data_IF_987451991496
#
_entry.id   IF_987451991496
#
_cell.length_a   1.000
_cell.length_b   1.000
_cell.length_c   1.000
_cell.angle_alpha   90.00
_cell.angle_beta   90.00
_cell.angle_gamma   90.00
#
_symmetry.space_group_name_H-M   'P 1'
#
loop_
_entity.id
_entity.type
_entity.pdbx_description
1 polymer ?
#
# COMPACT_ATOMS: atom_id res chain seq x y z
N UNK A 1 -28.16 -13.41 -22.55
CA UNK A 1 -27.15 -14.71 -21.47
C UNK A 1 -25.54 -14.45 -21.70
N UNK A 2 -25.67 -13.99 -20.85
CA UNK A 2 -23.77 -13.54 -20.34
C UNK A 2 -23.21 -14.96 -20.38
N UNK A 3 -22.06 -14.76 -21.40
CA UNK A 3 -21.18 -16.21 -21.32
C UNK A 3 -20.52 -16.45 -20.35
N UNK A 4 -20.14 -17.76 -20.27
CA UNK A 4 -19.55 -18.49 -19.13
C UNK A 4 -18.07 -17.62 -18.51
N UNK A 5 -17.40 -17.25 -19.68
CA UNK A 5 -16.31 -16.56 -19.52
C UNK A 5 -16.28 -15.18 -18.83
N UNK A 6 -17.50 -14.44 -18.80
CA UNK A 6 -18.13 -12.83 -18.58
C UNK A 6 -17.97 -13.26 -17.16
N UNK A 7 -18.45 -14.35 -16.89
CA UNK A 7 -18.63 -14.68 -14.79
C UNK A 7 -17.74 -15.04 -14.44
N UNK A 8 -16.39 -15.74 -15.00
CA UNK A 8 -15.02 -15.55 -14.35
C UNK A 8 -14.60 -14.70 -14.05
N UNK A 9 -14.48 -13.95 -15.09
CA UNK A 9 -13.35 -12.64 -14.94
C UNK A 9 -14.01 -11.51 -13.48
N UNK A 10 -15.31 -11.53 -14.02
CA UNK A 10 -15.98 -10.45 -12.89
C UNK A 10 -15.91 -11.26 -11.74
N UNK A 11 -15.79 -12.58 -11.76
CA UNK A 11 -15.43 -12.88 -9.81
C UNK A 11 -14.28 -12.78 -9.68
N UNK A 12 -13.46 -13.12 -10.11
CA UNK A 12 -11.94 -13.13 -9.83
C UNK A 12 -11.94 -12.01 -10.15
N UNK A 13 -12.48 -10.26 -10.52
CA UNK A 13 -12.16 -8.91 -10.40
C UNK A 13 -12.83 -8.44 -8.80
N UNK A 14 -13.90 -9.33 -8.50
CA UNK A 14 -14.94 -9.06 -6.75
C UNK A 14 -13.53 -9.46 -6.25
N UNK A 15 -12.97 -10.39 -6.03
CA UNK A 15 -12.21 -11.09 -5.09
C UNK A 15 -11.06 -10.76 -4.89
N UNK A 16 -10.67 -9.50 -5.66
CA UNK A 16 -9.22 -9.21 -5.71
C UNK A 16 -8.96 -8.85 -4.00
N UNK A 17 -7.52 -9.11 -3.74
CA UNK A 17 -7.01 -8.17 -2.58
C UNK A 17 -6.66 -6.59 -2.79
N UNK A 18 -6.70 -6.02 -4.14
CA UNK A 18 -6.87 -4.78 -4.49
C UNK A 18 -8.47 -4.38 -4.65
N UNK A 19 -8.60 -3.24 -4.06
CA UNK A 19 -9.67 -2.55 -4.31
C UNK A 19 -9.13 -0.99 -4.85
N UNK A 20 -10.02 -0.38 -5.84
CA UNK A 20 -9.61 1.21 -6.06
C UNK A 20 -10.23 1.46 -7.30
N UNK A 21 -10.85 3.00 -6.87
CA UNK A 21 -11.43 3.92 -8.05
C UNK A 21 -11.40 5.33 -7.74
N UNK A 22 -12.99 5.91 -8.25
CA UNK A 22 -12.11 7.44 -8.36
C UNK A 22 -13.13 8.03 -6.89
N UNK A 23 -12.52 8.72 -6.13
CA UNK A 23 -13.30 9.68 -5.46
C UNK A 23 -13.25 11.19 -5.00
N UNK A 24 -14.32 11.76 -4.15
CA UNK A 24 -13.92 13.51 -4.17
C UNK A 24 -13.10 13.35 -2.45
N UNK A 25 -12.41 14.05 -2.35
CA UNK A 25 -11.63 14.56 -0.99
C UNK A 25 -11.74 15.91 -0.86
N UNK A 26 -11.94 16.55 0.06
CA UNK A 26 -12.18 18.06 0.21
C UNK A 26 -12.60 18.90 -1.49
N UNK A 27 -13.43 18.25 -2.31
CA UNK A 27 -13.97 18.90 -3.52
C UNK A 27 -13.16 18.26 -4.06
N UNK A 28 -11.54 17.99 -4.15
CA UNK A 28 -10.79 17.34 -5.55
C UNK A 28 -11.27 16.28 -5.85
N UNK A 29 -11.14 15.76 -7.20
CA UNK A 29 -11.04 14.24 -7.61
C UNK A 29 -9.88 13.98 -7.49
N UNK A 30 -9.97 12.91 -6.67
CA UNK A 30 -8.66 12.03 -6.01
C UNK A 30 -8.86 10.41 -6.66
N UNK A 31 -7.79 9.47 -6.83
CA UNK A 31 -7.88 8.28 -7.33
C UNK A 31 -7.36 7.39 -5.77
N UNK A 32 -8.59 6.62 -5.15
CA UNK A 32 -7.89 5.81 -4.03
C UNK A 32 -8.17 3.83 -4.41
N UNK A 33 -6.60 3.70 -4.21
CA UNK A 33 -6.13 2.31 -4.57
C UNK A 33 -6.15 2.02 -3.05
N UNK A 34 -6.67 0.41 -2.62
CA UNK A 34 -6.17 0.10 -1.15
C UNK A 34 -6.20 -1.66 -1.09
N UNK A 35 -5.50 -2.11 -0.25
CA UNK A 35 -5.50 -3.57 0.17
C UNK A 35 -6.77 -3.65 1.09
N UNK A 36 -7.44 -4.94 0.64
CA UNK A 36 -8.69 -5.01 1.39
C UNK A 36 -8.79 -7.36 2.27
N UNK A 37 -8.44 -6.60 3.43
CA UNK A 37 -9.05 -8.12 3.60
C UNK A 37 -10.31 -7.97 4.16
N UNK A 38 -10.88 -9.35 4.34
CA UNK A 38 -12.56 -9.82 4.34
C UNK A 38 -12.63 -9.18 5.95
N UNK A 39 -13.83 -9.27 6.01
CA UNK A 39 -14.67 -9.07 7.48
C UNK A 39 -14.78 -10.36 7.85
N UNK A 40 -14.97 -11.51 7.29
CA UNK A 40 -15.28 -13.13 8.32
C UNK A 40 -14.12 -13.58 7.33
N UNK A 41 -14.14 -14.68 7.95
CA UNK A 41 -12.43 -15.83 7.73
C UNK A 41 -13.40 -16.20 6.17
N UNK A 42 -14.42 -16.46 5.66
CA UNK A 42 -14.56 -16.84 4.69
C UNK A 42 -14.23 -15.61 3.32
N UNK A 43 -14.41 -14.12 3.76
CA UNK A 43 -13.84 -13.36 2.45
C UNK A 43 -12.65 -12.96 2.83
N UNK A 44 -11.88 -13.39 3.69
CA UNK A 44 -10.37 -13.30 3.77
C UNK A 44 -9.81 -14.08 3.07
N UNK A 45 -10.69 -15.13 3.13
CA UNK A 45 -10.02 -16.59 2.21
C UNK A 45 -10.00 -16.51 0.52
N UNK A 46 -11.47 -15.94 0.50
CA UNK A 46 -11.93 -15.49 -1.23
C UNK A 46 -10.90 -13.99 -1.33
N UNK A 47 -10.06 -12.94 -0.09
CA UNK A 47 -8.96 -12.32 -0.62
C UNK A 47 -7.83 -12.65 -0.39
N UNK A 48 -7.38 -13.92 -0.05
CA UNK A 48 -5.67 -14.63 0.04
C UNK A 48 -5.63 -13.58 1.19
N UNK A 49 -6.31 -13.61 1.94
CA UNK A 49 -6.24 -12.64 3.61
C UNK A 49 -5.20 -11.51 3.12
N UNK A 50 -5.40 -10.50 1.89
CA UNK A 50 -5.05 -9.38 1.58
C UNK A 50 -3.80 -9.52 0.72
N UNK A 51 -3.77 -10.55 0.12
CA UNK A 51 -2.35 -11.04 -0.58
C UNK A 51 -3.14 -11.10 -2.31
N UNK A 52 -2.69 -9.63 -2.82
CA UNK A 52 -2.82 -9.72 -4.25
C UNK A 52 -2.25 -10.71 -5.00
N UNK A 53 -2.91 -11.40 -6.18
CA UNK A 53 -2.35 -11.46 -7.27
C UNK A 53 -1.93 -10.56 -8.56
N UNK A 54 -1.79 -11.16 -9.54
CA UNK A 54 -0.59 -10.54 -10.20
C UNK A 54 -2.03 -9.54 -10.72
N UNK A 55 -3.42 -9.25 -10.99
CA UNK A 55 -4.30 -9.21 -11.59
C UNK A 55 -4.87 -7.66 -10.90
N UNK A 56 -4.43 -7.70 -9.23
CA UNK A 56 -4.51 -6.84 -8.52
C UNK A 56 -2.95 -5.43 -8.76
N UNK A 57 -2.42 -6.04 -9.19
CA UNK A 57 -1.46 -5.12 -9.21
C UNK A 57 -1.63 -4.54 -10.76
N UNK A 58 -1.90 -5.02 -11.53
CA UNK A 58 -2.26 -4.57 -12.72
C UNK A 58 -3.38 -3.46 -12.79
N UNK A 59 -4.49 -4.13 -12.22
CA UNK A 59 -5.42 -3.30 -12.03
C UNK A 59 -4.69 -1.81 -11.18
N UNK A 60 -4.89 -1.37 -9.98
CA UNK A 60 -3.91 -0.75 -9.49
C UNK A 60 -3.18 0.58 -10.33
N UNK A 61 -1.94 -0.17 -11.09
CA UNK A 61 -1.02 0.24 -12.49
C UNK A 61 -1.88 0.77 -13.08
N UNK A 62 -2.86 0.52 -13.77
CA UNK A 62 -4.21 0.91 -14.60
C UNK A 62 -4.70 2.13 -13.98
N UNK A 63 -5.10 2.25 -12.55
CA UNK A 63 -5.85 3.45 -12.09
C UNK A 63 -5.10 4.35 -11.90
N UNK A 64 -3.64 4.27 -11.28
CA UNK A 64 -2.46 5.36 -11.30
C UNK A 64 -1.57 5.96 -12.58
N UNK A 65 -2.54 4.80 -13.89
CA UNK A 65 -1.87 5.67 -15.29
C UNK A 65 -3.07 6.34 -15.66
N UNK A 66 -4.83 6.05 -15.16
CA UNK A 66 -5.82 6.69 -15.23
C UNK A 66 -5.66 8.34 -14.73
N UNK A 67 -5.07 8.19 -13.18
CA UNK A 67 -5.17 9.17 -12.47
C UNK A 67 -4.33 10.39 -13.05
N UNK A 68 -2.74 9.81 -13.69
CA UNK A 68 -1.96 10.83 -14.52
C UNK A 68 -2.70 11.65 -15.67
N UNK A 69 -3.55 10.77 -16.70
CA UNK A 69 -3.71 11.39 -17.44
C UNK A 69 -4.71 11.96 -17.02
N UNK A 70 -6.03 12.37 -15.87
CA UNK A 70 -7.02 12.80 -15.55
C UNK A 70 -5.83 14.11 -14.74
N UNK A 71 -4.94 14.02 -14.28
CA UNK A 71 -3.99 15.08 -12.70
C UNK A 71 -4.62 14.57 -11.49
N UNK A 72 -5.16 13.54 -11.70
CA UNK A 72 -5.66 13.37 -10.04
C UNK A 72 -5.07 12.79 -9.26
N UNK A 73 -4.57 13.51 -7.86
CA UNK A 73 -3.89 12.62 -6.64
C UNK A 73 -4.08 10.97 -6.54
N UNK A 74 -3.04 10.29 -6.22
CA UNK A 74 -3.11 8.99 -5.98
C UNK A 74 -3.08 9.01 -4.37
N UNK A 75 -4.30 8.28 -4.01
CA UNK A 75 -3.91 8.20 -2.45
C UNK A 75 -4.15 6.06 -2.28
N UNK A 76 -2.76 5.72 -1.63
CA UNK A 76 -2.88 3.97 -1.69
C UNK A 76 -3.39 4.25 -0.25
N UNK A 77 -3.82 2.78 0.15
CA UNK A 77 -3.89 2.30 1.29
C UNK A 77 -3.69 0.59 1.70
N UNK A 78 -2.31 0.77 2.34
CA UNK A 78 -1.54 -0.58 2.23
C UNK A 78 -2.27 -1.54 3.83
N UNK A 79 -2.68 -2.14 3.03
CA UNK A 79 -2.46 -3.48 4.85
C UNK A 79 -2.73 -5.03 3.81
N UNK A 80 -1.27 -5.45 3.97
CA UNK A 80 -0.80 -6.82 3.39
C UNK A 80 0.36 -7.36 4.02
N UNK A 81 0.09 -8.77 4.26
CA UNK A 81 1.33 -9.25 4.99
C UNK A 81 2.16 -9.69 3.37
N UNK A 82 1.99 -9.47 2.54
CA UNK A 82 2.43 -9.35 0.77
C UNK A 82 2.47 -9.79 -0.17
N UNK A 83 2.45 -10.03 -0.82
CA UNK A 83 1.51 -10.27 -2.45
C UNK A 83 1.89 -11.76 -2.00
N UNK A 84 0.77 -12.33 -2.89
CA UNK A 84 0.22 -14.12 -3.23
C UNK A 84 1.45 -15.34 -3.63
N UNK A 85 1.78 -15.98 -2.97
CA UNK A 85 3.01 -16.71 -3.82
C UNK A 85 2.55 -17.97 -4.00
N UNK A 86 1.61 -18.28 -4.66
CA UNK A 86 0.85 -19.32 -5.14
C UNK A 86 1.73 -19.62 -6.63
N UNK A 87 1.49 -20.65 -6.98
CA UNK A 87 2.16 -21.15 -8.43
C UNK A 87 1.64 -20.87 -9.51
N UNK A 88 0.32 -20.45 -9.20
CA UNK A 88 -0.49 -19.76 -10.06
C UNK A 88 -0.52 -18.19 -10.25
N UNK A 89 0.13 -17.66 -9.39
CA UNK A 89 0.46 -16.00 -9.45
C UNK A 89 1.91 -16.10 -9.83
N UNK A 90 2.34 -16.80 -9.89
CA UNK A 90 3.99 -16.84 -9.83
C UNK A 90 3.65 -17.05 -12.09
N UNK A 91 2.71 -17.98 -12.29
CA UNK A 91 2.92 -17.98 -14.06
C UNK A 91 2.39 -17.04 -14.70
N UNK A 92 1.52 -16.38 -13.80
CA UNK A 92 0.53 -15.00 -14.42
C UNK A 92 1.89 -14.07 -14.30
N UNK A 93 3.03 -14.13 -13.70
CA UNK A 93 3.87 -13.01 -13.73
C UNK A 93 3.60 -11.90 -11.99
N UNK A 94 3.73 -12.69 -10.77
CA UNK A 94 3.50 -12.00 -9.75
C UNK A 94 4.85 -11.44 -9.68
N UNK A 95 5.61 -11.16 -10.21
CA UNK A 95 7.00 -10.36 -9.55
C UNK A 95 6.82 -9.41 -10.79
N UNK A 96 7.12 -9.70 -12.04
CA UNK A 96 6.83 -8.58 -13.51
C UNK A 96 6.07 -7.55 -12.74
N UNK A 97 4.21 -8.00 -12.47
CA UNK A 97 3.55 -7.31 -12.38
C UNK A 97 4.09 -6.01 -10.93
N UNK A 98 4.63 -7.16 -9.99
CA UNK A 98 4.91 -5.66 -8.84
C UNK A 98 6.44 -4.39 -9.45
N UNK A 99 7.47 -5.43 -10.26
CA UNK A 99 8.20 -4.73 -10.74
C UNK A 99 7.98 -3.35 -11.37
N UNK A 100 6.84 -4.09 -12.02
CA UNK A 100 6.19 -2.55 -13.36
C UNK A 100 5.07 -1.79 -12.68
N UNK A 101 5.01 -2.15 -11.45
CA UNK A 101 4.49 -0.67 -10.72
C UNK A 101 5.20 -0.66 -9.62
N UNK A 102 6.40 -0.93 -9.30
CA UNK A 102 7.40 0.24 -8.63
C UNK A 102 8.19 0.93 -10.10
N UNK A 103 8.42 0.27 -11.10
CA UNK A 103 8.40 1.63 -12.40
C UNK A 103 8.04 2.23 -12.30
N UNK A 104 6.98 2.00 -12.63
CA UNK A 104 5.73 3.38 -13.13
C UNK A 104 5.38 4.24 -12.32
N UNK A 105 5.14 3.72 -10.80
CA UNK A 105 5.33 4.83 -9.73
C UNK A 105 5.94 6.16 -9.83
N UNK A 106 7.77 5.89 -9.80
CA UNK A 106 8.94 6.35 -9.87
C UNK A 106 8.93 7.42 -10.65
N UNK A 107 7.73 7.30 -11.71
CA UNK A 107 7.89 8.05 -13.05
C UNK A 107 6.61 9.40 -13.09
N UNK A 108 5.36 8.31 -12.04
CA UNK A 108 3.93 9.41 -12.08
C UNK A 108 4.21 10.58 -11.99
N UNK A 109 3.40 11.94 -12.73
CA UNK A 109 3.79 13.38 -12.45
C UNK A 109 2.55 13.84 -11.88
N UNK A 110 1.53 13.05 -10.75
CA UNK A 110 0.76 13.58 -10.52
C UNK A 110 1.29 13.14 -8.88
N UNK A 111 0.58 13.79 -7.55
CA UNK A 111 1.05 13.41 -6.28
C UNK A 111 0.55 11.98 -5.77
N UNK A 112 1.45 11.58 -4.94
CA UNK A 112 1.07 10.37 -4.54
C UNK A 112 1.42 10.10 -3.14
N UNK A 113 0.04 9.54 -2.40
CA UNK A 113 0.55 9.65 -1.34
C UNK A 113 0.42 7.84 -0.77
N UNK A 114 0.84 7.15 0.13
CA UNK A 114 0.47 5.60 0.29
C UNK A 114 0.59 5.81 2.41
N UNK A 115 -0.34 5.23 2.39
CA UNK A 115 -0.51 5.62 3.77
C UNK A 115 -0.73 3.29 4.35
N UNK A 116 0.38 3.21 5.32
CA UNK A 116 0.29 1.78 5.88
C UNK A 116 -0.70 1.97 6.85
N UNK A 117 -1.48 1.30 6.71
CA UNK A 117 -3.08 0.94 8.24
C UNK A 117 -2.94 -0.22 8.61
N UNK A 118 -1.98 -1.30 8.45
CA UNK A 118 -1.81 -2.22 9.10
C UNK A 118 -0.42 -3.27 8.85
N UNK A 119 -0.76 -4.20 8.03
CA UNK A 119 0.75 -4.78 7.76
C UNK A 119 1.40 -4.64 6.66
N UNK A 120 2.34 -3.99 6.24
CA UNK A 120 3.17 -3.40 4.99
C UNK A 120 3.81 -4.58 4.59
N UNK A 121 3.65 -5.51 4.03
CA UNK A 121 4.59 -6.60 3.81
C UNK A 121 4.88 -7.13 2.20
N UNK A 122 6.91 -6.66 2.48
CA UNK A 122 7.60 -7.16 1.38
C UNK A 122 6.87 -6.66 -0.32
N UNK A 123 7.52 -7.18 -1.42
CA UNK A 123 6.73 -6.37 -2.35
C UNK A 123 5.44 -6.32 -2.51
N UNK A 124 5.11 -7.11 -1.82
CA UNK A 124 3.23 -6.76 -1.78
C UNK A 124 2.56 -5.21 -1.40
N UNK A 125 3.53 -5.09 -0.25
CA UNK A 125 3.18 -3.33 0.32
C UNK A 125 4.08 -2.55 -0.87
N UNK A 126 5.60 -2.94 -1.55
CA UNK A 126 5.97 -2.04 -1.90
C UNK A 126 5.23 -1.48 -3.19
N UNK A 127 4.86 -2.27 -4.05
CA UNK A 127 3.95 -2.08 -4.90
C UNK A 127 3.04 -1.40 -5.17
N UNK A 128 2.73 -0.43 -3.80
CA UNK A 128 1.87 0.37 -3.81
C UNK A 128 2.78 2.13 -2.70
N UNK A 129 3.90 1.20 -2.56
CA UNK A 129 4.80 2.19 -1.94
C UNK A 129 5.44 3.37 -2.11
N UNK A 130 5.77 3.31 -3.68
CA UNK A 130 6.75 4.10 -4.22
C UNK A 130 6.18 5.36 -4.47
N UNK A 131 5.88 6.46 -3.27
CA UNK A 131 4.96 7.29 -3.12
C UNK A 131 5.92 8.92 -2.74
N UNK A 132 5.52 10.18 -3.00
CA UNK A 132 6.03 11.45 -2.75
C UNK A 132 5.71 11.88 -1.10
N UNK A 133 5.03 10.70 -0.04
CA UNK A 133 4.99 10.55 1.22
C UNK A 133 5.09 9.40 1.85
N UNK A 134 5.31 8.45 2.40
CA UNK A 134 4.73 7.14 2.65
C UNK A 134 4.47 7.65 4.60
N UNK A 135 3.42 7.27 5.20
CA UNK A 135 2.87 7.51 6.16
C UNK A 135 2.15 6.04 6.72
N UNK A 136 2.11 5.96 7.85
CA UNK A 136 2.16 4.42 8.71
C UNK A 136 1.05 5.27 9.83
N UNK A 137 -0.03 4.38 10.63
CA UNK A 137 -0.54 4.14 11.19
C UNK A 137 0.33 3.72 12.44
N UNK A 138 -0.03 3.79 13.69
CA UNK A 138 1.06 4.05 14.87
C UNK A 138 1.50 2.81 15.08
N UNK A 139 0.56 1.67 15.05
CA UNK A 139 0.30 0.00 15.56
C UNK A 139 0.87 -0.38 14.38
N UNK A 140 0.87 0.17 13.05
CA UNK A 140 1.40 -0.63 11.72
C UNK A 140 2.75 -0.77 11.50
N UNK A 141 3.21 -2.04 11.15
CA UNK A 141 4.16 -2.85 10.42
C UNK A 141 4.57 -2.03 9.11
N UNK A 142 6.00 -2.21 8.75
CA UNK A 142 6.57 -2.27 7.35
C UNK A 142 7.80 -2.86 7.11
N UNK A 143 7.72 -3.52 6.82
CA UNK A 143 9.21 -4.75 6.52
C UNK A 143 9.03 -5.35 5.55
N UNK A 144 10.37 -6.19 4.86
CA UNK A 144 10.43 -6.77 3.55
C UNK A 144 10.50 -8.14 3.80
N UNK A 145 10.21 -8.98 4.90
CA UNK A 145 10.27 -9.95 5.30
C UNK A 145 9.61 -10.14 6.97
N UNK A 146 8.78 -11.42 7.39
CA UNK A 146 8.15 -11.67 8.55
C UNK A 146 9.81 -11.68 9.17
N UNK A 147 9.30 -11.08 10.40
CA UNK A 147 10.60 -11.97 11.52
C UNK A 147 11.53 -13.39 11.75
N UNK A 148 10.22 -13.94 11.38
CA UNK A 148 10.32 -15.83 11.58
C UNK A 148 11.47 -15.81 10.14
N UNK A 149 10.90 -15.01 8.85
CA UNK A 149 11.48 -15.22 7.77
C UNK A 149 13.04 -14.89 8.02
N UNK A 150 12.88 -14.07 7.88
CA UNK A 150 14.55 -13.08 8.91
C UNK A 150 15.33 -13.62 9.60
N UNK A 151 14.80 -14.26 10.49
CA UNK A 151 15.36 -15.34 11.48
C UNK A 151 16.28 -16.35 11.03
N UNK A 152 15.20 -17.00 10.20
CA UNK A 152 15.91 -18.09 9.21
C UNK A 152 16.70 -17.99 8.54
N UNK A 153 16.84 -16.51 7.78
CA UNK A 153 18.01 -16.52 6.97
C UNK A 153 19.01 -16.10 7.55
N UNK A 154 19.15 -15.20 8.49
CA UNK A 154 20.42 -15.13 9.34
C UNK A 154 20.49 -15.55 10.40
N UNK A 155 20.00 -16.50 11.54
CA UNK A 155 20.53 -17.83 12.09
C UNK A 155 20.02 -18.71 11.80
N UNK A 156 19.35 -19.35 11.00
CA UNK A 156 19.10 -20.44 10.67
C UNK A 156 17.99 -21.27 11.85
N UNK A 157 17.05 -20.13 12.61
CA UNK A 157 16.66 -20.35 14.11
C UNK A 157 15.50 -19.61 13.87
N UNK A 158 14.21 -20.11 13.07
CA UNK A 158 12.96 -19.55 13.19
C UNK A 158 12.21 -19.16 14.65
N UNK A 159 12.34 -19.75 15.68
CA UNK A 159 12.33 -19.56 16.76
C UNK A 159 13.07 -18.24 17.49
N UNK A 160 13.59 -17.46 16.84
CA UNK A 160 14.38 -16.15 17.47
C UNK A 160 13.50 -14.88 16.29
N UNK A 161 12.07 -15.10 16.27
CA UNK A 161 11.60 -14.11 15.61
C UNK A 161 11.57 -12.96 16.84
N UNK A 162 11.25 -12.67 17.85
CA UNK A 162 11.43 -11.61 18.69
C UNK A 162 12.53 -11.00 18.41
N UNK A 163 13.83 -11.31 18.47
CA UNK A 163 15.03 -11.01 18.32
C UNK A 163 14.71 -10.38 17.00
N UNK A 164 14.70 -11.24 15.92
CA UNK A 164 14.95 -10.59 14.63
C UNK A 164 13.80 -9.52 14.27
N UNK A 165 12.42 -9.11 15.44
CA UNK A 165 11.74 -7.87 15.20
C UNK A 165 12.64 -6.76 16.32
N UNK A 166 13.32 -7.30 17.00
CA UNK A 166 13.76 -5.44 17.55
C UNK A 166 14.52 -5.24 16.93
N UNK A 167 15.87 -6.18 16.12
CA UNK A 167 16.57 -5.52 15.02
C UNK A 167 16.26 -5.02 13.81
N UNK A 168 15.06 -5.59 13.26
CA UNK A 168 14.51 -5.19 12.06
C UNK A 168 14.37 -3.92 11.67
N UNK A 169 13.49 -3.13 13.12
CA UNK A 169 12.85 -1.75 13.17
C UNK A 169 12.12 -1.54 12.46
N UNK A 170 11.23 -2.52 12.39
CA UNK A 170 10.07 -2.71 11.30
C UNK A 170 8.80 -1.77 11.82
N UNK A 171 8.08 -1.25 13.16
CA UNK A 171 7.59 -0.13 13.26
C UNK A 171 7.72 1.19 12.96
N UNK A 172 5.95 1.56 12.79
CA UNK A 172 6.03 3.20 12.36
C UNK A 172 6.89 4.03 13.24
N UNK A 173 7.05 3.99 14.95
CA UNK A 173 8.36 4.81 15.28
C UNK A 173 9.53 4.54 15.16
N UNK A 174 10.07 3.72 14.40
CA UNK A 174 11.51 3.49 14.29
C UNK A 174 11.36 3.79 13.23
N UNK A 175 10.94 3.47 11.88
CA UNK A 175 10.56 3.33 10.52
C UNK A 175 10.40 5.51 10.12
N UNK A 176 9.99 6.28 11.37
CA UNK A 176 9.85 7.67 10.93
C UNK A 176 10.93 8.14 11.86
N UNK A 177 11.68 7.77 12.34
CA UNK A 177 12.80 7.81 13.09
C UNK A 177 14.40 7.54 12.25
N UNK A 178 14.14 6.53 11.45
CA UNK A 178 15.44 6.35 10.26
C UNK A 178 14.93 6.96 8.59
N UNK A 179 14.16 8.08 9.08
CA UNK A 179 13.56 8.72 7.89
C UNK A 179 12.83 7.67 7.10
N UNK A 180 12.31 6.75 7.10
CA UNK A 180 12.00 5.76 6.04
C UNK A 180 10.47 6.04 5.58
N UNK A 181 9.68 6.70 6.68
CA UNK A 181 8.53 7.28 6.55
C UNK A 181 8.59 8.65 7.01
N UNK A 182 7.37 9.41 6.72
CA UNK A 182 6.98 10.93 6.50
C UNK A 182 6.19 11.42 7.95
N UNK A 183 5.26 10.43 8.20
CA UNK A 183 4.54 10.71 9.19
C UNK A 183 4.13 9.61 10.03
N UNK A 184 3.78 9.53 11.21
CA UNK A 184 3.14 8.60 11.90
C UNK A 184 2.12 9.21 12.35
N UNK A 185 0.53 8.56 12.32
CA UNK A 185 -1.08 8.69 12.47
C UNK A 185 -1.24 7.86 13.75
N UNK A 186 -1.52 9.04 14.75
CA UNK A 186 -2.03 8.34 16.30
C UNK A 186 -3.29 7.53 16.36
N UNK A 187 -3.62 6.50 17.33
CA UNK A 187 -4.32 5.42 17.40
C UNK A 187 -5.29 5.99 18.16
N UNK A 188 -4.84 6.46 19.32
CA UNK A 188 -5.21 6.62 20.76
C UNK A 188 -6.02 5.54 21.29
N UNK A 189 -5.14 4.38 22.06
CA UNK A 189 -3.98 3.79 21.95
C UNK A 189 -4.27 2.90 20.60
N UNK A 190 -5.81 2.24 20.28
CA UNK A 190 -6.36 1.44 19.40
C UNK A 190 -7.41 2.17 18.78
N UNK A 191 -7.70 1.98 17.02
CA UNK A 191 -8.92 2.04 16.47
C UNK A 191 -10.28 1.78 17.43
N UNK A 192 -11.41 2.19 17.78
CA UNK A 192 -12.23 1.28 17.87
C UNK A 192 -13.49 2.81 17.75
N UNK A 193 -15.07 2.18 18.12
CA UNK A 193 -15.95 2.55 17.48
C UNK A 193 -16.13 4.40 18.72
N UNK A 194 -15.17 4.70 19.71
CA UNK A 194 -15.48 5.70 20.05
C UNK A 194 -14.78 6.75 19.72
N UNK A 195 -13.39 6.31 18.94
CA UNK A 195 -12.61 7.13 18.59
C UNK A 195 -11.83 7.29 17.23
N UNK A 196 -12.81 6.49 16.78
CA UNK A 196 -12.50 6.43 15.03
C UNK A 196 -13.13 7.56 14.28
N UNK A 197 -13.72 8.67 14.90
CA UNK A 197 -14.07 9.79 14.15
C UNK A 197 -12.99 11.07 14.68
N UNK A 198 -12.59 10.64 15.60
CA UNK A 198 -11.54 11.54 15.49
C UNK A 198 -9.89 10.94 14.69
N UNK A 199 -9.71 9.93 14.88
CA UNK A 199 -8.28 9.22 14.04
C UNK A 199 -8.44 9.82 12.64
N UNK A 200 -10.10 9.53 11.90
CA UNK A 200 -10.56 9.81 10.83
C UNK A 200 -10.63 10.82 10.79
N UNK A 201 -10.82 12.10 11.42
CA UNK A 201 -10.65 13.86 11.42
C UNK A 201 -9.17 14.04 10.90
N UNK A 202 -8.22 13.51 11.91
CA UNK A 202 -6.74 13.80 12.19
C UNK A 202 -6.10 13.29 10.72
N UNK A 203 -6.53 12.27 10.34
CA UNK A 203 -6.23 11.63 9.24
C UNK A 203 -6.77 12.90 7.90
N UNK A 204 -7.98 13.09 7.99
CA UNK A 204 -8.28 14.24 7.01
C UNK A 204 -7.74 15.16 6.66
N UNK A 205 -7.10 16.15 7.89
CA UNK A 205 -6.34 17.15 8.27
C UNK A 205 -5.26 16.92 7.14
N UNK A 206 -4.28 15.99 7.61
CA UNK A 206 -3.11 15.33 7.56
C UNK A 206 -3.01 15.45 5.77
N UNK A 207 -4.16 14.73 5.22
CA UNK A 207 -4.07 14.41 3.78
C UNK A 207 -4.35 16.01 3.08
N UNK A 208 -5.49 16.49 3.49
CA UNK A 208 -5.56 18.14 3.15
C UNK A 208 -4.24 18.91 3.03
N UNK A 209 -3.37 18.74 4.34
CA UNK A 209 -2.08 19.46 4.00
C UNK A 209 -0.88 19.20 3.19
N UNK A 210 -1.27 17.46 2.66
CA UNK A 210 -0.46 17.11 1.72
C UNK A 210 -0.77 17.27 0.69
N UNK A 211 -2.30 17.65 0.36
CA UNK A 211 -2.72 17.83 -1.31
C UNK A 211 -2.45 19.52 -1.37
N UNK A 212 -2.62 20.04 0.02
CA UNK A 212 -2.09 21.81 -0.35
C UNK A 212 -0.32 22.27 -0.91
N UNK A 213 0.67 21.11 -0.45
CA UNK A 213 1.77 21.29 -0.90
C UNK A 213 1.86 20.59 -1.96
N UNK A 214 0.81 19.67 -2.74
CA UNK A 214 1.77 18.94 -3.58
C UNK A 214 1.01 19.24 -4.63
N UNK A 215 -0.19 19.64 -5.06
CA UNK A 215 -1.41 20.05 -5.98
C UNK A 215 -1.07 20.90 -6.92
N UNK A 216 -0.54 21.82 -6.74
CA UNK A 216 0.01 22.95 -7.54
C UNK A 216 1.63 22.25 -8.08
N UNK A 217 2.14 21.91 -7.55
CA UNK A 217 3.81 21.09 -7.97
C UNK A 217 3.82 20.75 -9.35
N UNK A 218 5.33 21.60 -9.95
CA UNK A 218 5.57 20.65 -11.20
C UNK A 218 5.63 19.23 -11.14
N UNK A 219 5.18 18.80 -12.61
CA UNK A 219 5.03 17.92 -13.06
C UNK A 219 6.24 16.95 -12.69
N UNK A 220 7.44 17.59 -13.08
CA UNK A 220 9.00 17.00 -13.26
C UNK A 220 9.54 17.26 -11.61
N UNK A 221 8.85 18.53 -10.87
CA UNK A 221 9.49 18.31 -9.58
C UNK A 221 8.71 17.42 -8.75
N UNK A 222 7.25 16.73 -8.97
CA UNK A 222 6.57 15.85 -8.30
C UNK A 222 7.66 14.52 -8.22
N UNK A 223 8.08 14.14 -10.08
CA UNK A 223 8.67 13.47 -10.08
C UNK A 223 10.43 13.00 -9.29
N UNK A 224 10.98 14.34 -9.34
CA UNK A 224 12.05 14.36 -8.98
C UNK A 224 12.33 14.47 -7.40
N UNK A 225 11.29 15.02 -6.74
CA UNK A 225 10.83 14.76 -5.40
C UNK A 225 10.93 13.42 -4.80
N UNK A 226 9.84 12.78 -5.65
CA UNK A 226 10.11 11.25 -5.00
C UNK A 226 11.30 10.51 -5.54
N UNK A 227 11.90 10.56 -6.70
CA UNK A 227 13.15 9.81 -6.80
C UNK A 227 13.97 10.11 -5.81
N UNK A 228 14.11 11.69 -5.62
CA UNK A 228 15.27 11.87 -4.65
C UNK A 228 14.98 11.76 -2.97
N UNK A 229 13.49 10.75 -2.86
CA UNK A 229 13.39 10.49 -1.58
C UNK A 229 13.78 9.10 -1.51
N UNK A 230 13.79 8.27 -2.38
CA UNK A 230 14.52 7.01 -2.43
C UNK A 230 15.86 6.86 -2.73
N UNK A 231 16.51 8.07 -2.96
CA UNK A 231 17.99 7.78 -3.02
C UNK A 231 18.64 8.54 -1.76
N UNK A 232 17.79 8.51 -0.77
CA UNK A 232 18.48 9.73 0.23
C UNK A 232 18.17 7.96 1.32
N UNK A 233 17.53 7.24 1.32
CA UNK A 233 17.94 5.97 1.83
C UNK A 233 18.52 5.00 1.08
#
# INVERSE_FOLDING_TARGET
RDQPRSRGLGDVYKRQAIIGGIATFGGIPVTVIGHMKGKTTKENISRNFGMPNPEGYRKALRLMKQAEKFNRPVICFIDTPGAYCGLGAEERGQGEAIAKNLYEMSSLTVPVLSIVTGEGGSGGALALGVANEVWMMENSIYSILSPEGFASILWKDSKKAKEAAEIMKLTAADLYELGIIEKVIPEYPVINENNIKRVTLYMKRMICDFMYRYIDMDKEELARQRYNRFRKM
#
